data_IF_921569517374
#
_entry.id   IF_921569517374
#
_cell.length_a   1.000
_cell.length_b   1.000
_cell.length_c   1.000
_cell.angle_alpha   90.00
_cell.angle_beta   90.00
_cell.angle_gamma   90.00
#
_symmetry.space_group_name_H-M   'P 1'
#
loop_
_entity.id
_entity.type
_entity.pdbx_description
1 polymer ?
#
# COMPACT_ATOMS: atom_id res chain seq x y z
N UNK A 1 -25.63 11.60 6.38
CA UNK A 1 -24.84 10.59 5.42
C UNK A 1 -22.98 11.06 5.05
N UNK A 2 -22.49 11.20 6.23
CA UNK A 2 -21.18 11.16 6.44
C UNK A 2 -20.01 10.35 6.40
N UNK A 3 -20.46 9.22 6.68
CA UNK A 3 -18.95 7.96 6.22
C UNK A 3 -18.29 8.01 5.47
N UNK A 4 -19.19 8.48 4.28
CA UNK A 4 -18.62 7.97 2.26
C UNK A 4 -17.95 8.85 2.15
N UNK A 5 -18.03 10.45 2.39
CA UNK A 5 -17.09 11.06 1.72
C UNK A 5 -15.52 11.63 2.13
N UNK A 6 -14.90 10.49 3.01
CA UNK A 6 -13.75 10.79 3.39
C UNK A 6 -13.42 9.13 3.71
N UNK A 7 -13.95 8.38 3.11
CA UNK A 7 -13.69 6.62 3.92
C UNK A 7 -11.95 6.64 3.69
N UNK A 8 -11.74 6.83 2.31
CA UNK A 8 -10.12 6.94 2.31
C UNK A 8 -9.24 7.54 2.67
N UNK A 9 -9.76 8.45 3.49
CA UNK A 9 -8.97 9.90 3.77
C UNK A 9 -7.74 8.73 4.78
N UNK A 10 -6.66 9.46 4.86
CA UNK A 10 -5.44 8.85 5.41
C UNK A 10 -4.79 7.55 5.02
N UNK A 11 -5.16 6.79 3.51
CA UNK A 11 -4.41 6.02 2.58
C UNK A 11 -4.32 6.56 1.05
N UNK A 12 -2.83 5.64 0.75
CA UNK A 12 -2.20 5.99 -0.41
C UNK A 12 -2.81 5.04 -1.78
N UNK A 13 -3.40 5.21 -2.76
CA UNK A 13 -3.60 4.59 -3.77
C UNK A 13 -3.10 4.73 -4.93
N UNK A 14 -2.26 3.36 -5.55
CA UNK A 14 -2.00 3.64 -6.46
C UNK A 14 -2.51 3.39 -8.17
N UNK A 15 -2.48 3.94 -8.66
CA UNK A 15 -3.51 4.09 -10.08
C UNK A 15 -2.70 3.46 -11.69
N UNK A 16 -2.66 2.51 -11.86
CA UNK A 16 -2.21 1.96 -12.81
C UNK A 16 -2.58 2.16 -14.62
N UNK A 17 -4.04 2.61 -14.25
CA UNK A 17 -4.46 2.56 -15.44
C UNK A 17 -4.00 3.84 -16.46
N UNK A 18 -3.77 3.94 -17.62
CA UNK A 18 -2.83 4.93 -18.78
C UNK A 18 -4.22 5.94 -18.86
N UNK A 19 -5.57 4.90 -19.22
CA UNK A 19 -6.85 5.66 -19.49
C UNK A 19 -7.56 5.97 -18.69
N UNK A 20 -8.68 6.97 -18.77
CA UNK A 20 -9.35 7.04 -17.32
C UNK A 20 -8.95 7.78 -16.29
N UNK A 21 -7.48 7.78 -16.12
CA UNK A 21 -6.83 7.90 -14.87
C UNK A 21 -6.85 8.90 -14.07
N UNK A 22 -7.70 10.03 -15.18
CA UNK A 22 -7.91 11.39 -14.64
C UNK A 22 -9.52 11.17 -13.27
N UNK A 23 -10.60 10.44 -13.98
CA UNK A 23 -11.58 10.10 -13.31
C UNK A 23 -11.94 9.22 -12.17
N UNK A 24 -10.35 8.28 -12.69
CA UNK A 24 -9.75 7.25 -11.41
C UNK A 24 -9.65 7.62 -10.21
N UNK A 25 -8.78 8.80 -10.33
CA UNK A 25 -7.78 9.57 -9.98
C UNK A 25 -8.79 10.57 -8.62
N UNK A 26 -9.68 11.22 -9.43
CA UNK A 26 -10.86 12.52 -9.17
C UNK A 26 -11.75 11.74 -7.94
N UNK A 27 -12.21 10.54 -8.21
CA UNK A 27 -13.04 9.93 -7.90
C UNK A 27 -12.66 9.39 -6.48
N UNK A 28 -11.08 8.95 -6.38
CA UNK A 28 -10.65 8.26 -5.34
C UNK A 28 -10.18 9.77 -4.25
N UNK A 29 -9.59 10.69 -5.04
CA UNK A 29 -9.59 11.64 -4.10
C UNK A 29 -10.12 12.67 -3.29
N UNK A 30 -11.58 12.60 -4.25
CA UNK A 30 -13.04 13.07 -3.87
C UNK A 30 -13.15 12.04 -2.57
N UNK A 31 -12.81 10.88 -2.29
CA UNK A 31 -13.00 10.13 -0.84
C UNK A 31 -11.81 9.92 0.17
N UNK A 32 -10.84 11.11 0.10
CA UNK A 32 -9.84 11.29 0.73
C UNK A 32 -8.42 10.51 -0.02
N UNK A 33 -8.50 10.04 -0.39
CA UNK A 33 -7.00 8.91 -0.89
C UNK A 33 -6.04 10.21 -1.13
N UNK A 34 -4.56 9.48 -1.02
CA UNK A 34 -4.10 10.33 -1.69
C UNK A 34 -3.46 9.06 -2.91
N UNK A 35 -3.17 9.53 -4.04
CA UNK A 35 -3.39 9.03 -4.90
C UNK A 35 -1.65 9.13 -6.14
N UNK A 36 -1.29 7.57 -6.51
CA UNK A 36 0.05 7.39 -6.96
C UNK A 36 0.05 7.23 -8.33
N UNK A 37 -0.14 8.45 -9.28
CA UNK A 37 -0.42 7.66 -10.96
C UNK A 37 0.70 6.88 -11.46
N UNK A 38 0.88 5.88 -11.52
CA UNK A 38 1.81 4.95 -12.16
C UNK A 38 1.41 4.22 -13.35
N UNK A 39 1.43 4.22 -14.34
CA UNK A 39 0.56 3.83 -15.62
C UNK A 39 1.58 2.75 -16.23
N UNK A 40 1.20 1.85 -16.25
CA UNK A 40 1.60 0.56 -16.73
C UNK A 40 1.61 0.07 -18.14
N UNK A 41 0.34 0.86 -18.94
CA UNK A 41 0.65 0.07 -20.36
C UNK A 41 0.05 1.47 -20.79
N UNK A 42 0.32 1.37 -22.24
CA UNK A 42 -0.15 2.66 -23.07
C UNK A 42 -0.90 1.52 -24.09
N UNK A 43 -2.01 2.09 -24.64
CA UNK A 43 -2.62 1.65 -25.89
C UNK A 43 -2.14 2.33 -27.25
N UNK A 44 -1.88 1.03 -28.38
CA UNK A 44 -1.04 1.97 -29.43
C UNK A 44 -1.92 0.86 -30.24
N UNK A 45 -2.05 1.72 -31.87
CA UNK A 45 -3.03 0.89 -32.66
C UNK A 45 -2.25 0.00 -33.20
N UNK A 46 -2.44 -1.18 -33.85
CA UNK A 46 -2.27 -2.56 -34.23
C UNK A 46 -1.86 -2.54 -36.05
N UNK A 47 -0.83 -1.90 -36.12
CA UNK A 47 0.05 -1.72 -37.49
C UNK A 47 0.47 -3.13 -38.45
N UNK A 48 0.49 -3.85 -37.72
CA UNK A 48 1.05 -5.60 -38.54
C UNK A 48 0.16 -6.56 -38.14
N UNK A 49 0.18 -7.01 -39.48
CA UNK A 49 -0.23 -8.12 -40.28
C UNK A 49 -0.42 -9.74 -39.21
N UNK A 50 -1.19 -10.63 -39.43
CA UNK A 50 -1.78 -11.97 -38.14
C UNK A 50 -0.86 -12.77 -38.87
N UNK A 51 -0.33 -13.62 -37.76
CA UNK A 51 0.47 -15.30 -38.03
C UNK A 51 -0.27 -16.03 -38.79
N UNK A 52 0.03 -16.39 -39.61
CA UNK A 52 -0.51 -17.99 -40.21
C UNK A 52 -0.80 -18.57 -39.40
N UNK A 53 -2.49 -19.32 -39.89
CA UNK A 53 -2.75 -20.46 -38.87
C UNK A 53 -3.35 -21.44 -39.64
N UNK A 54 -3.50 -22.52 -38.93
CA UNK A 54 -3.85 -23.94 -40.17
C UNK A 54 -4.70 -23.89 -41.16
N UNK A 55 -4.47 -24.90 -42.02
CA UNK A 55 -5.24 -24.13 -43.13
C UNK A 55 -7.03 -24.45 -43.32
N UNK A 56 -7.71 -25.06 -42.33
CA UNK A 56 -8.73 -25.54 -42.39
C UNK A 56 -10.03 -24.37 -41.74
N UNK A 57 -9.54 -23.21 -41.60
CA UNK A 57 -10.97 -22.36 -41.67
C UNK A 57 -9.89 -20.98 -41.85
N UNK A 58 -10.44 -20.25 -42.66
CA UNK A 58 -10.14 -18.67 -42.82
C UNK A 58 -10.60 -17.63 -41.61
N UNK A 59 -10.03 -17.28 -40.98
CA UNK A 59 -10.18 -16.74 -39.58
C UNK A 59 -9.33 -15.27 -40.05
N UNK A 60 -10.03 -14.11 -40.54
CA UNK A 60 -9.26 -12.60 -40.56
C UNK A 60 -9.08 -12.48 -39.10
N UNK A 61 -8.09 -11.91 -38.92
CA UNK A 61 -7.97 -11.38 -37.46
C UNK A 61 -8.29 -9.54 -38.22
N UNK A 62 -9.36 -8.98 -37.43
CA UNK A 62 -9.23 -7.39 -37.60
C UNK A 62 -8.17 -6.75 -36.55
N UNK A 63 -7.29 -6.30 -36.42
CA UNK A 63 -6.78 -6.07 -34.83
C UNK A 63 -7.01 -4.23 -34.71
N UNK A 64 -7.82 -4.32 -33.49
CA UNK A 64 -8.63 -2.98 -33.83
C UNK A 64 -8.12 -2.25 -32.55
N UNK A 65 -7.26 -2.38 -31.70
CA UNK A 65 -6.13 -1.61 -30.96
C UNK A 65 -5.38 -2.86 -30.03
N UNK A 66 -4.01 -2.87 -29.80
CA UNK A 66 -2.97 -3.21 -28.57
C UNK A 66 -2.63 -2.78 -27.49
N UNK A 67 -2.23 -3.13 -27.21
CA UNK A 67 -1.22 -2.53 -25.66
C UNK A 67 -0.17 -2.66 -25.55
N UNK A 68 1.03 -1.49 -25.88
CA UNK A 68 2.22 -1.86 -24.87
C UNK A 68 3.03 -0.61 -23.58
N UNK A 69 3.83 -1.47 -23.47
CA UNK A 69 4.18 -0.86 -21.94
C UNK A 69 4.37 0.57 -21.94
N UNK A 70 4.36 1.08 -21.07
CA UNK A 70 4.71 2.75 -21.16
C UNK A 70 6.87 2.65 -21.15
N UNK A 71 6.79 3.92 -22.35
CA UNK A 71 8.51 3.68 -22.21
C UNK A 71 9.47 3.96 -21.09
N UNK A 72 8.87 5.00 -20.62
CA UNK A 72 9.61 4.86 -18.98
C UNK A 72 8.49 4.47 -17.76
N UNK A 73 9.20 3.69 -17.06
CA UNK A 73 8.69 2.06 -16.35
C UNK A 73 9.14 2.54 -15.05
N UNK A 74 9.59 4.41 -14.86
CA UNK A 74 10.06 4.85 -13.72
C UNK A 74 8.88 5.08 -12.46
N UNK A 75 7.45 5.58 -12.77
CA UNK A 75 6.57 6.05 -12.13
C UNK A 75 5.95 4.56 -11.18
N UNK A 76 6.01 3.11 -12.66
CA UNK A 76 5.75 2.16 -12.31
C UNK A 76 6.41 1.15 -11.31
N UNK A 77 7.96 1.51 -11.22
CA UNK A 77 8.89 0.72 -9.96
C UNK A 77 9.17 1.85 -8.86
N UNK A 78 8.54 2.71 -9.06
CA UNK A 78 8.32 3.36 -8.05
C UNK A 78 7.66 2.86 -6.94
N UNK A 79 5.96 3.01 -7.93
CA UNK A 79 5.05 2.53 -7.07
C UNK A 79 4.88 1.04 -6.89
N UNK A 80 5.94 -0.15 -7.24
CA UNK A 80 5.98 -0.99 -6.70
C UNK A 80 6.92 -0.82 -5.63
N UNK A 81 7.91 -0.41 -5.45
CA UNK A 81 9.28 0.06 -4.79
C UNK A 81 8.24 0.47 -2.99
N UNK A 82 7.31 1.20 -3.45
CA UNK A 82 6.17 2.39 -2.35
C UNK A 82 5.63 0.87 -1.85
N UNK A 83 4.91 0.03 -2.90
CA UNK A 83 4.29 -1.22 -2.32
C UNK A 83 4.96 -2.61 -1.24
N UNK A 84 6.31 -2.47 -1.66
CA UNK A 84 7.53 -3.42 -0.85
C UNK A 84 7.81 -2.74 0.31
N UNK A 85 7.68 -1.74 0.20
CA UNK A 85 7.93 -0.62 1.54
C UNK A 85 6.66 -0.31 2.89
N UNK A 86 5.80 -0.78 1.97
CA UNK A 86 4.08 -0.77 2.62
C UNK A 86 3.73 0.78 2.91
N UNK A 87 4.01 1.56 1.93
CA UNK A 87 3.69 3.18 1.83
C UNK A 87 2.60 3.36 1.23
N UNK A 88 2.02 2.32 0.63
CA UNK A 88 1.08 2.30 -0.82
C UNK A 88 0.20 1.38 0.19
N UNK A 89 -1.33 1.23 0.21
CA UNK A 89 -2.16 0.94 0.65
C UNK A 89 -3.13 -0.10 0.06
N UNK A 90 -2.85 0.43 -1.21
CA UNK A 90 -3.73 -0.49 -2.41
C UNK A 90 -3.32 0.09 -3.56
N UNK A 91 -3.27 -1.27 -4.77
CA UNK A 91 -2.99 -0.89 -6.18
C UNK A 91 -4.13 -1.05 -7.00
N UNK A 92 -4.99 0.03 -7.89
CA UNK A 92 -5.71 -0.74 -8.73
C UNK A 92 -5.63 -1.10 -10.31
N UNK A 93 -6.22 -2.02 -10.74
CA UNK A 93 -6.05 -2.42 -12.21
C UNK A 93 -7.55 -2.62 -12.37
N UNK A 94 -7.02 -2.13 -13.56
CA UNK A 94 -8.22 -2.49 -14.49
C UNK A 94 -8.27 -2.74 -15.69
N UNK A 95 -6.83 -3.36 -16.20
CA UNK A 95 -6.93 -4.47 -17.50
C UNK A 95 -6.37 -5.69 -16.84
N UNK A 96 -5.91 -7.07 -17.75
CA UNK A 96 -5.20 -7.81 -17.13
C UNK A 96 -3.70 -7.13 -17.76
N UNK A 97 -3.81 -6.64 -18.65
CA UNK A 97 -2.42 -6.59 -19.68
C UNK A 97 -1.28 -5.58 -18.37
N UNK A 98 -2.16 -4.85 -17.79
CA UNK A 98 -1.69 -3.68 -16.32
C UNK A 98 -1.15 -4.56 -15.39
N UNK A 99 -1.78 -5.81 -14.89
CA UNK A 99 -1.15 -6.81 -13.63
C UNK A 99 -0.22 -7.08 -14.51
N UNK A 100 0.13 -7.82 -15.72
CA UNK A 100 0.88 -8.04 -16.30
C UNK A 100 2.39 -7.60 -16.28
N UNK A 101 2.04 -6.31 -16.76
CA UNK A 101 3.02 -5.20 -17.00
C UNK A 101 3.71 -4.81 -16.05
N UNK A 102 3.27 -4.70 -14.31
CA UNK A 102 3.46 -4.61 -13.26
C UNK A 102 4.35 -5.59 -12.76
N UNK A 103 4.05 -6.62 -12.77
CA UNK A 103 4.75 -8.33 -12.31
C UNK A 103 6.11 -7.87 -13.16
N UNK A 104 5.87 -7.72 -14.73
CA UNK A 104 7.35 -7.84 -15.22
C UNK A 104 8.03 -6.61 -14.68
N UNK A 105 7.75 -5.52 -14.31
CA UNK A 105 8.84 -4.69 -14.19
C UNK A 105 8.84 -4.52 -12.33
N UNK A 106 8.35 -5.39 -11.41
CA UNK A 106 9.09 -6.11 -10.39
C UNK A 106 9.97 -6.91 -10.72
N UNK A 107 9.43 -8.16 -11.62
CA UNK A 107 10.63 -9.09 -11.83
C UNK A 107 12.12 -8.63 -12.38
N UNK A 108 11.91 -7.52 -13.54
CA UNK A 108 13.03 -6.57 -13.72
C UNK A 108 13.79 -6.41 -12.25
N UNK A 109 13.21 -5.78 -11.75
CA UNK A 109 13.92 -5.11 -10.44
C UNK A 109 14.08 -6.56 -9.19
N UNK A 110 13.66 -7.50 -9.24
CA UNK A 110 14.40 -8.76 -8.29
C UNK A 110 13.17 -8.77 -7.61
N UNK A 111 12.03 -7.89 -7.53
CA UNK A 111 10.39 -7.62 -6.38
C UNK A 111 9.87 -7.61 -6.58
N UNK A 112 9.67 -9.24 -7.85
CA UNK A 112 8.38 -9.73 -8.20
C UNK A 112 7.55 -10.46 -6.33
N UNK A 113 8.86 -11.57 -6.02
CA UNK A 113 8.52 -12.13 -4.65
C UNK A 113 7.69 -11.24 -3.67
N UNK A 114 8.69 -9.67 -3.46
CA UNK A 114 8.43 -8.97 -2.67
C UNK A 114 6.94 -8.29 -2.72
N UNK A 115 6.75 -8.13 -3.97
CA UNK A 115 5.46 -7.39 -4.38
C UNK A 115 4.24 -8.57 -3.92
N UNK A 116 4.43 -10.06 -4.38
CA UNK A 116 3.38 -10.80 -4.72
C UNK A 116 2.67 -10.96 -2.95
N UNK A 117 3.86 -10.90 -2.02
CA UNK A 117 3.83 -10.78 -0.24
C UNK A 117 3.38 -9.42 0.33
N UNK A 118 3.42 -8.44 -0.45
CA UNK A 118 2.75 -7.34 -0.19
C UNK A 118 1.65 -7.25 -0.37
N UNK A 119 1.08 -7.89 -1.84
CA UNK A 119 -0.63 -7.84 -1.94
C UNK A 119 -1.41 -8.96 -1.25
N UNK A 120 -0.58 -9.82 -0.64
CA UNK A 120 -1.20 -10.75 -0.11
C UNK A 120 -2.14 -10.14 1.19
N UNK A 121 -1.17 -9.41 2.31
CA UNK A 121 -0.87 -9.23 3.61
C UNK A 121 -1.27 -7.34 3.83
N UNK A 122 -0.17 -6.88 2.70
CA UNK A 122 0.12 -5.53 2.96
C UNK A 122 -0.39 -4.41 2.06
N UNK A 123 -1.34 -4.89 0.84
CA UNK A 123 -1.45 -3.76 -0.06
C UNK A 123 -2.94 -4.19 -0.34
N UNK A 124 -3.82 -3.94 -0.77
CA UNK A 124 -5.01 -4.12 -1.33
C UNK A 124 -4.77 -4.15 -3.25
N UNK A 125 -4.91 -5.48 -3.65
CA UNK A 125 -5.25 -5.27 -5.34
C UNK A 125 -6.46 -5.07 -5.39
N UNK A 126 -6.67 -3.92 -6.37
CA UNK A 126 -8.63 -4.04 -6.77
C UNK A 126 -8.42 -4.05 -8.18
N UNK A 127 -8.73 -5.02 -8.33
CA UNK A 127 -9.27 -5.46 -10.11
C UNK A 127 -10.61 -4.97 -10.25
N UNK A 128 -11.19 -4.06 -11.45
CA UNK A 128 -11.99 -4.54 -12.22
C UNK A 128 -13.11 -5.42 -12.49
N UNK A 129 -12.53 -6.82 -12.21
CA UNK A 129 -13.39 -7.63 -12.38
C UNK A 129 -12.30 -9.10 -12.45
N UNK A 130 -12.55 -10.32 -12.88
CA UNK A 130 -12.30 -11.52 -12.42
C UNK A 130 -11.09 -12.27 -13.94
N UNK A 131 -11.31 -11.39 -15.19
CA UNK A 131 -10.15 -11.34 -15.86
C UNK A 131 -9.04 -10.87 -15.78
N UNK A 132 -9.33 -9.63 -15.14
CA UNK A 132 -7.77 -8.69 -14.71
C UNK A 132 -7.40 -9.39 -13.51
N UNK A 133 -8.12 -9.78 -12.94
CA UNK A 133 -7.44 -10.60 -11.15
C UNK A 133 -6.52 -11.90 -11.38
N UNK A 134 -7.14 -12.51 -12.58
CA UNK A 134 -6.42 -14.24 -12.54
C UNK A 134 -5.31 -14.27 -12.70
N UNK A 135 -4.65 -13.36 -13.24
CA UNK A 135 -2.79 -13.21 -12.85
C UNK A 135 -2.16 -13.25 -11.34
N UNK A 136 -3.47 -12.68 -10.73
CA UNK A 136 -3.33 -12.42 -9.19
C UNK A 136 -3.48 -13.31 -8.48
N UNK A 137 -4.91 -14.02 -8.22
CA UNK A 137 -5.76 -14.44 -8.06
C UNK A 137 -4.80 -16.39 -8.29
N UNK A 138 -4.26 -16.29 -9.12
CA UNK A 138 -3.62 -17.75 -9.23
C UNK A 138 -1.92 -17.60 -8.84
N UNK A 139 -1.90 -16.77 -7.96
CA UNK A 139 -0.62 -16.28 -7.28
C UNK A 139 -1.14 -16.10 -5.90
N UNK A 140 -2.53 -16.67 -5.23
CA UNK A 140 -2.55 -16.43 -4.06
C UNK A 140 -2.73 -15.15 -3.19
N UNK A 141 -3.16 -14.17 -4.49
CA UNK A 141 -2.89 -13.27 -4.21
C UNK A 141 -4.90 -12.38 -4.03
N UNK A 142 -5.31 -12.37 -2.82
CA UNK A 142 -6.58 -11.81 -2.79
C UNK A 142 -6.95 -10.59 -3.51
N UNK A 143 -7.84 -10.56 -4.14
CA UNK A 143 -8.49 -9.15 -4.93
C UNK A 143 -10.19 -8.77 -3.89
N UNK A 144 -9.91 -7.26 -4.22
CA UNK A 144 -11.34 -6.56 -4.03
C UNK A 144 -11.67 -6.22 -5.50
N UNK A 145 -12.64 -6.89 -5.96
CA UNK A 145 -13.25 -6.47 -7.09
C UNK A 145 -14.88 -5.67 -6.70
N UNK A 146 -15.39 -4.87 -7.76
CA UNK A 146 -16.87 -4.04 -7.43
C UNK A 146 -17.84 -5.44 -8.11
N UNK A 147 -18.74 -5.12 -8.20
CA UNK A 147 -20.35 -5.67 -8.25
C UNK A 147 -20.22 -5.61 -9.67
N UNK A 148 -19.93 -4.95 -10.24
CA UNK A 148 -19.63 -3.92 -11.63
C UNK A 148 -18.98 -3.58 -12.21
N UNK A 149 -18.34 -4.35 -13.35
CA UNK A 149 -16.78 -3.14 -13.98
C UNK A 149 -16.54 -2.76 -14.83
N UNK A 150 -16.85 -1.16 -13.65
CA UNK A 150 -16.73 -0.01 -13.59
C UNK A 150 -15.90 0.98 -12.84
N UNK A 151 -15.30 1.89 -13.53
CA UNK A 151 -15.02 3.13 -12.43
C UNK A 151 -15.50 3.32 -11.04
N UNK A 152 -16.27 3.78 -11.18
CA UNK A 152 -17.08 4.42 -9.90
C UNK A 152 -17.03 3.06 -8.97
N UNK A 153 -17.70 1.86 -8.97
CA UNK A 153 -18.01 1.16 -8.66
C UNK A 153 -16.75 0.36 -7.70
N UNK A 154 -15.94 0.04 -8.15
CA UNK A 154 -14.65 -0.09 -8.12
C UNK A 154 -13.89 1.09 -6.85
N UNK A 155 -14.19 1.89 -7.01
CA UNK A 155 -13.87 2.99 -6.39
C UNK A 155 -14.88 2.82 -4.92
N UNK A 156 -16.01 2.35 -5.12
CA UNK A 156 -16.85 2.34 -3.68
C UNK A 156 -16.20 1.00 -2.92
N UNK A 157 -15.76 -0.52 -3.70
CA UNK A 157 -15.25 -1.18 -3.52
C UNK A 157 -14.59 -1.25 -2.54
N UNK A 158 -13.47 -0.61 -3.33
CA UNK A 158 -11.96 -0.05 -2.31
C UNK A 158 -12.52 0.72 -1.14
N UNK A 159 -13.27 1.53 -1.10
CA UNK A 159 -13.86 2.44 -0.22
C UNK A 159 -14.34 1.87 1.35
N UNK A 160 -15.12 0.80 1.17
CA UNK A 160 -15.40 -0.37 1.93
C UNK A 160 -14.37 -1.33 2.46
N UNK A 161 -13.57 -1.78 1.45
CA UNK A 161 -12.74 -3.17 1.59
C UNK A 161 -11.30 -2.16 2.59
N UNK A 162 -10.78 -0.92 1.88
CA UNK A 162 -9.39 -1.07 2.48
C UNK A 162 -9.94 -0.13 3.96
N UNK A 163 -10.19 0.43 4.36
CA UNK A 163 -10.60 0.91 5.76
C UNK A 163 -10.77 -0.70 6.54
N UNK A 164 -11.38 -1.83 6.06
CA UNK A 164 -11.60 -2.81 6.67
C UNK A 164 -10.47 -3.78 7.34
N UNK A 165 -9.50 -3.99 5.82
CA UNK A 165 -8.57 -4.73 5.79
C UNK A 165 -7.16 -3.85 6.55
N UNK A 166 -7.16 -2.55 6.19
CA UNK A 166 -5.49 -1.66 6.68
C UNK A 166 -5.78 -1.38 7.61
N UNK A 167 -7.09 -0.63 7.85
CA UNK A 167 -7.15 0.28 9.53
C UNK A 167 -6.87 -0.85 10.96
N UNK A 168 -6.20 0.00 11.35
CA UNK A 168 -5.78 -1.16 12.53
C UNK A 168 -6.21 -0.08 14.02
N UNK A 169 -6.98 -0.58 14.95
CA UNK A 169 -7.99 0.33 16.22
C UNK A 169 -7.35 -0.41 17.04
N UNK A 170 -6.52 0.50 18.06
CA UNK A 170 -5.98 0.26 19.30
C UNK A 170 -6.62 1.02 20.47
N UNK A 171 -6.55 0.46 21.65
CA UNK A 171 -7.30 1.43 22.97
C UNK A 171 -5.93 1.89 23.57
N UNK A 172 -5.83 3.47 23.48
CA UNK A 172 -3.95 4.16 24.10
C UNK A 172 -4.94 5.20 25.17
N UNK A 173 -4.62 4.90 26.44
CA UNK A 173 -4.79 6.22 27.44
C UNK A 173 -6.25 6.14 27.32
N UNK A 174 -7.48 5.53 27.30
CA UNK A 174 -8.86 5.67 27.20
C UNK A 174 -9.16 6.75 25.65
N UNK A 175 -8.03 6.58 24.70
CA UNK A 175 -8.55 6.97 23.72
C UNK A 175 -8.48 6.08 22.29
N UNK A 176 -9.50 6.37 21.45
CA UNK A 176 -9.37 5.18 20.29
C UNK A 176 -8.12 5.77 19.07
N UNK A 177 -7.54 4.87 19.03
CA UNK A 177 -6.06 5.26 17.47
C UNK A 177 -6.64 4.31 16.67
N UNK A 178 -6.85 4.62 15.74
CA UNK A 178 -6.86 4.35 14.72
C UNK A 178 -5.84 3.98 13.19
N UNK A 179 -5.16 3.39 13.22
CA UNK A 179 -3.82 3.31 12.14
C UNK A 179 -4.19 3.48 10.96
N UNK A 180 -4.05 4.68 9.93
CA UNK A 180 -3.88 4.41 8.42
C UNK A 180 -3.03 4.14 7.68
N UNK A 181 -3.23 4.12 6.39
CA UNK A 181 -1.79 3.88 5.75
C UNK A 181 -0.95 5.73 6.32
N UNK A 182 -0.83 7.02 5.67
CA UNK A 182 -0.35 8.18 6.24
C UNK A 182 -0.61 8.62 7.38
N UNK A 183 -1.47 8.54 8.00
CA UNK A 183 -2.36 8.96 9.27
C UNK A 183 -2.92 8.21 10.11
N UNK A 184 -3.30 8.84 11.26
CA UNK A 184 -3.99 8.42 12.22
C UNK A 184 -5.26 9.49 12.59
N UNK A 185 -5.96 8.49 12.62
CA UNK A 185 -7.56 9.02 13.41
C UNK A 185 -7.48 8.64 15.17
N UNK A 186 -7.16 9.82 15.50
CA UNK A 186 -7.42 10.18 17.21
C UNK A 186 -8.05 10.84 17.49
N UNK A 187 -9.41 10.17 18.63
CA UNK A 187 -10.26 11.24 18.76
C UNK A 187 -10.91 11.83 17.70
N UNK A 188 -10.74 10.97 16.60
CA UNK A 188 -12.19 11.24 15.44
C UNK A 188 -10.94 12.66 14.60
N UNK A 189 -10.12 12.59 14.98
CA UNK A 189 -9.31 13.62 14.28
C UNK A 189 -8.29 13.13 13.37
N UNK A 190 -8.28 12.97 12.18
CA UNK A 190 -7.34 12.57 11.43
C UNK A 190 -6.09 13.19 11.29
N UNK A 191 -5.10 12.67 11.60
CA UNK A 191 -3.52 13.54 12.13
C UNK A 191 -2.35 12.67 10.64
N UNK A 192 -2.05 13.34 9.85
CA UNK A 192 -0.45 13.02 9.24
C UNK A 192 0.10 12.75 10.06
N UNK A 193 1.20 11.53 9.60
CA UNK A 193 2.43 10.88 10.20
C UNK A 193 3.17 11.03 9.09
N UNK A 194 4.53 11.72 9.42
CA UNK A 194 5.48 11.66 8.05
C UNK A 194 6.10 9.80 8.37
N UNK A 195 6.84 9.49 7.22
CA UNK A 195 6.94 7.61 6.75
C UNK A 195 7.27 7.37 8.26
N UNK A 196 8.56 7.95 8.28
CA UNK A 196 9.47 6.99 9.65
C UNK A 196 8.75 7.12 10.97
N UNK A 197 7.82 8.38 11.77
CA UNK A 197 7.44 8.11 12.45
C UNK A 197 6.07 6.93 12.31
N UNK A 198 5.57 7.21 11.05
CA UNK A 198 4.61 6.04 11.26
C UNK A 198 5.23 4.75 10.83
N UNK A 199 6.18 4.70 10.69
CA UNK A 199 6.91 3.05 10.33
C UNK A 199 7.15 2.45 12.02
N UNK A 200 7.96 3.55 12.88
CA UNK A 200 8.08 3.31 14.46
C UNK A 200 6.45 3.08 14.78
N UNK A 201 5.29 3.43 14.59
CA UNK A 201 4.31 3.42 15.03
C UNK A 201 4.03 2.12 14.62
N UNK A 202 3.57 1.60 13.45
CA UNK A 202 3.27 0.74 13.03
C UNK A 202 4.11 -0.82 13.71
N UNK A 203 5.56 -0.31 14.03
CA UNK A 203 6.16 -1.62 14.64
C UNK A 203 5.70 -1.64 15.78
N UNK A 204 5.51 -0.52 16.27
CA UNK A 204 4.75 -0.68 18.07
C UNK A 204 3.16 -1.44 18.18
N UNK A 205 2.83 -0.73 17.49
CA UNK A 205 1.28 -1.57 16.71
C UNK A 205 1.57 -3.09 16.83
N UNK A 206 2.32 -3.21 15.99
CA UNK A 206 2.41 -4.96 15.92
C UNK A 206 1.66 -5.95 16.88
N UNK A 207 2.78 -5.58 18.43
CA UNK A 207 2.99 -6.18 18.76
C UNK A 207 1.95 -4.81 20.54
N UNK A 208 0.85 -4.39 20.46
CA UNK A 208 0.32 -3.36 21.87
C UNK A 208 0.77 -3.48 22.92
N UNK A 209 1.57 -2.65 23.69
CA UNK A 209 2.12 -2.65 24.82
C UNK A 209 3.06 -3.34 25.28
N UNK A 210 3.87 -4.22 23.94
CA UNK A 210 4.98 -4.75 24.19
C UNK A 210 6.56 -3.49 24.28
N UNK A 211 7.46 -3.51 24.76
CA UNK A 211 8.58 -2.82 24.55
C UNK A 211 9.28 -3.41 23.43
N UNK A 212 9.35 -2.29 22.11
CA UNK A 212 10.39 -3.07 21.11
C UNK A 212 11.45 -2.27 21.19
N UNK A 213 12.89 -2.60 21.04
CA UNK A 213 14.16 -2.39 21.32
C UNK A 213 14.32 -1.15 20.27
N UNK A 214 15.76 -0.30 20.42
CA UNK A 214 15.82 0.64 19.60
C UNK A 214 16.18 -0.38 17.93
N UNK A 215 16.87 -1.30 18.95
CA UNK A 215 18.17 -1.72 17.14
C UNK A 215 16.63 -2.31 16.34
N UNK A 216 15.62 -2.91 17.03
CA UNK A 216 14.79 -3.23 15.80
C UNK A 216 13.90 -2.23 15.22
N UNK A 217 13.72 -1.35 16.13
CA UNK A 217 12.83 0.05 15.38
C UNK A 217 13.80 0.64 14.38
N UNK A 218 14.84 0.82 14.53
CA UNK A 218 15.92 1.33 13.31
C UNK A 218 15.90 0.46 11.89
N UNK A 219 15.57 -0.56 11.88
CA UNK A 219 15.23 -1.69 10.78
C UNK A 219 14.31 -1.63 10.23
N UNK A 220 13.10 -1.04 10.88
CA UNK A 220 12.14 -0.56 9.99
C UNK A 220 12.17 0.69 10.03
N UNK A 221 12.58 1.70 9.66
CA UNK A 221 12.57 3.13 9.18
C UNK A 221 12.77 3.26 7.46
N UNK A 222 12.45 3.96 7.44
CA UNK A 222 12.41 4.12 5.59
C UNK A 222 13.74 4.90 5.32
N UNK A 223 14.38 3.98 4.26
CA UNK A 223 15.78 4.61 3.61
C UNK A 223 17.08 3.54 4.22
N UNK A 224 16.66 2.96 4.82
CA UNK A 224 17.46 1.25 5.27
C UNK A 224 17.26 0.64 4.61
N UNK A 225 15.99 -0.11 4.14
CA UNK A 225 15.77 -0.97 3.41
C UNK A 225 16.12 -0.93 1.25
N UNK A 226 16.17 0.14 1.42
CA UNK A 226 16.54 0.18 -0.07
C UNK A 226 18.07 0.20 -0.74
N UNK A 227 19.14 -0.11 0.60
CA UNK A 227 20.33 0.05 0.44
C UNK A 227 21.04 -1.58 0.42
N UNK A 228 20.29 -2.52 0.71
CA UNK A 228 20.62 -3.94 -0.24
C UNK A 228 20.97 -4.71 -1.21
N UNK A 229 21.87 -3.78 -1.93
CA UNK A 229 22.56 -4.45 -3.22
C UNK A 229 23.58 -5.68 -2.38
N UNK A 230 24.33 -6.45 -3.19
CA UNK A 230 25.03 -7.35 -3.02
C UNK A 230 26.62 -6.46 -2.42
N UNK A 231 26.73 -5.48 -1.61
CA UNK A 231 28.20 -5.84 -1.39
C UNK A 231 28.19 -4.54 -0.28
N UNK A 232 28.84 -5.35 0.79
CA UNK A 232 28.92 -4.99 2.63
C UNK A 232 29.64 -3.79 2.47
N UNK A 233 28.76 -2.77 3.66
CA UNK A 233 28.79 -1.34 4.10
C UNK A 233 28.48 -1.67 5.53
N UNK A 234 29.89 -2.01 6.28
CA UNK A 234 29.68 -1.83 7.73
C UNK A 234 30.28 -0.60 8.34
N UNK A 235 28.99 0.70 8.37
CA UNK A 235 29.32 1.66 8.23
C UNK A 235 28.23 2.71 8.84
N UNK A 236 27.03 2.21 9.37
CA UNK A 236 26.30 2.73 9.97
C UNK A 236 26.77 2.94 11.59
N UNK A 237 27.22 4.60 12.23
CA UNK A 237 27.79 4.67 13.32
C UNK A 237 26.71 3.95 14.59
N UNK A 238 26.37 3.07 15.43
CA UNK A 238 25.96 2.83 15.75
C UNK A 238 25.19 3.89 16.70
N UNK A 239 25.61 5.60 17.09
CA UNK A 239 25.23 6.80 18.14
C UNK A 239 24.27 7.57 16.37
N UNK A 240 24.61 7.49 15.36
CA UNK A 240 23.93 7.82 14.74
C UNK A 240 22.35 6.83 13.83
N UNK A 241 22.10 5.84 14.58
CA UNK A 241 21.00 4.68 14.62
C UNK A 241 20.01 5.03 15.80
N UNK A 242 20.57 4.81 16.94
CA UNK A 242 19.86 5.58 18.20
C UNK A 242 18.97 7.10 17.88
N UNK A 243 20.05 8.03 17.28
CA UNK A 243 19.26 9.40 16.74
C UNK A 243 18.30 9.18 16.19
N UNK A 244 18.17 8.46 15.03
CA UNK A 244 17.68 8.70 14.19
C UNK A 244 16.19 7.73 14.46
N UNK A 245 16.09 6.98 15.66
CA UNK A 245 14.95 6.40 16.04
C UNK A 245 14.56 7.57 17.34
N UNK A 246 15.11 7.85 18.02
CA UNK A 246 14.84 8.81 18.61
C UNK A 246 14.16 10.12 18.00
N UNK A 247 14.81 10.63 17.03
CA UNK A 247 13.90 11.54 16.07
C UNK A 247 12.58 11.29 15.66
N UNK A 248 12.58 10.17 15.29
CA UNK A 248 11.44 9.55 14.77
C UNK A 248 10.18 9.41 15.75
N UNK A 249 10.70 9.04 16.75
CA UNK A 249 9.82 8.87 18.25
C UNK A 249 9.21 10.48 18.84
N UNK A 250 10.44 11.36 18.25
CA UNK A 250 10.13 12.55 19.44
C UNK A 250 8.97 13.33 17.61
N UNK A 251 9.23 13.26 16.67
CA UNK A 251 8.26 13.19 15.69
C UNK A 251 6.89 12.89 15.52
N UNK A 252 7.23 11.75 16.17
CA UNK A 252 5.93 10.68 15.97
C UNK A 252 4.97 11.32 17.34
N UNK A 253 5.62 11.72 18.63
CA UNK A 253 4.81 12.02 19.22
C UNK A 253 3.84 13.85 19.51
N UNK A 254 5.26 14.50 18.95
CA UNK A 254 4.46 15.75 18.11
C UNK A 254 3.28 15.46 17.21
N UNK A 255 3.47 14.59 16.01
CA UNK A 255 2.47 14.17 15.36
C UNK A 255 0.79 13.61 15.77
N UNK A 256 1.29 12.74 16.89
CA UNK A 256 -0.20 11.96 17.45
C UNK A 256 -0.37 13.37 18.28
N UNK A 257 -0.20 14.46 19.08
CA UNK A 257 -0.67 15.49 19.57
C UNK A 257 -1.09 15.70 20.81
N UNK A 258 -0.82 14.38 21.37
CA UNK A 258 -1.29 13.66 22.96
C UNK A 258 -0.36 13.06 23.42
N UNK A 259 0.65 13.36 24.54
CA UNK A 259 1.13 13.09 25.51
C UNK A 259 0.73 11.81 25.88
N UNK A 260 1.60 10.58 25.99
CA UNK A 260 2.06 9.89 27.19
C UNK A 260 1.40 8.33 25.71
N UNK A 261 1.25 8.76 24.76
CA UNK A 261 0.49 7.66 23.89
C UNK A 261 2.11 6.85 23.50
N UNK A 262 2.96 6.99 23.46
CA UNK A 262 4.01 6.71 23.61
C UNK A 262 5.28 6.80 24.36
N UNK A 263 5.10 5.40 25.20
CA UNK A 263 6.23 5.66 25.88
C UNK A 263 7.79 4.82 25.94
N UNK A 264 8.28 5.81 26.82
CA UNK A 264 9.97 4.98 26.40
C UNK A 264 10.25 4.66 27.73
N UNK A 265 10.57 3.02 27.65
CA UNK A 265 11.28 2.05 28.17
C UNK A 265 12.69 2.31 28.94
N UNK A 266 13.48 2.67 29.82
CA UNK A 266 14.47 3.68 30.10
C UNK A 266 14.98 1.94 29.81
N UNK A 267 16.48 1.90 29.03
CA UNK A 267 17.43 1.19 28.65
C UNK A 267 16.80 0.05 27.93
N UNK A 268 15.38 -0.29 27.67
CA UNK A 268 14.74 -1.20 26.84
C UNK A 268 14.19 -0.41 25.50
N UNK A 269 13.93 0.79 25.44
CA UNK A 269 13.38 0.92 24.15
C UNK A 269 12.20 1.44 24.93
N UNK A 270 10.97 1.70 23.43
CA UNK A 270 9.41 2.26 23.27
C UNK A 270 8.65 1.25 23.47
N UNK A 271 7.65 1.47 23.65
CA UNK A 271 5.86 1.17 23.85
C UNK A 271 4.70 1.79 23.61
N UNK A 272 3.80 1.21 22.80
CA UNK A 272 2.90 2.33 23.03
C UNK A 272 1.85 1.44 24.41
N UNK A 273 1.45 3.02 24.66
CA UNK A 273 0.51 2.74 26.29
C UNK A 273 -0.95 2.47 26.19
N UNK A 274 -1.17 1.38 25.42
CA UNK A 274 -1.99 0.35 25.42
C UNK A 274 -3.15 0.10 26.67
N UNK A 275 -4.05 0.42 26.80
CA UNK A 275 -5.02 -0.28 28.15
C UNK A 275 -4.66 -1.31 28.14
N UNK A 276 -5.22 -1.88 29.30
CA UNK A 276 -5.10 -3.19 29.39
C UNK A 276 -6.55 -3.91 28.97
N UNK A 277 -5.90 -4.88 28.05
CA UNK A 277 -7.53 -5.64 27.59
C UNK A 277 -8.14 -5.89 28.83
N UNK A 278 -9.52 -5.48 28.55
CA UNK A 278 -10.81 -5.68 29.34
C UNK A 278 -10.28 -7.22 29.34
N UNK A 279 -10.94 -7.81 30.46
CA UNK A 279 -11.16 -9.56 30.09
C UNK A 279 -12.50 -9.98 29.45
N UNK A 280 -12.35 -10.50 28.17
CA UNK A 280 -13.63 -10.84 27.94
C UNK A 280 -14.71 -10.42 27.71
N UNK A 281 -14.93 -9.67 26.87
CA UNK A 281 -16.04 -10.09 25.31
C UNK A 281 -15.82 -10.98 24.95
N UNK A 282 -15.94 -12.56 25.22
CA UNK A 282 -15.85 -13.65 24.68
C UNK A 282 -17.84 -14.19 24.91
N UNK A 283 -17.88 -14.37 23.72
CA UNK A 283 -19.02 -15.53 22.95
C UNK A 283 -20.07 -15.87 23.62
N UNK A 284 -21.43 -15.11 23.24
CA UNK A 284 -22.66 -15.50 23.08
C UNK A 284 -23.18 -15.38 21.65
#
# INVERSE_FOLDING_TARGET
MDGEAAALAGFTVGVTAAWRHEELTLLLERRGARVVHAPAIRPTLLTDDPEPRPPDAEVIEIPVYGWTRVEDATPLRRLVGQAVAGTVDAITFTSAPAVAATLAVAAADGLEGPLLEALRDGVVAACVGPVTARALTGRDVPTVQPEWPWIGALVRALAVALPRSRARRLRVRGGLLELRGHAVVLDGLLRPIAPAPMAVLRALARRPGHVVSRAELCGVLPGRALVDGPVRGRGARPRADEHAVEMAVARLRRGLGRAGIVETVVKRGYRLACDPRAPGAGAA
#
